data_IF_985795433748
#
_entry.id   IF_985795433748
#
_cell.length_a   1.000
_cell.length_b   1.000
_cell.length_c   1.000
_cell.angle_alpha   90.00
_cell.angle_beta   90.00
_cell.angle_gamma   90.00
#
_symmetry.space_group_name_H-M   'P 1'
#
loop_
_entity.id
_entity.type
_entity.pdbx_description
1 polymer ?
#
# COMPACT_ATOMS: atom_id res chain seq x y z
N UNK A 1 -12.20 12.30 1.72
CA UNK A 1 -12.09 11.52 -0.12
C UNK A 1 -11.66 12.91 -0.82
N UNK A 2 -10.40 13.27 -1.12
CA UNK A 2 -10.05 14.10 -2.18
C UNK A 2 -10.71 13.78 -3.58
N UNK A 3 -10.94 14.89 -4.27
CA UNK A 3 -11.19 14.45 -5.85
C UNK A 3 -10.42 14.07 -6.57
N UNK A 4 -9.37 14.40 -6.15
CA UNK A 4 -7.78 13.66 -7.24
C UNK A 4 -8.10 12.05 -7.10
N UNK A 5 -8.52 11.66 -5.63
CA UNK A 5 -8.72 10.08 -5.29
C UNK A 5 -9.45 9.77 -6.24
N UNK A 6 -10.73 10.45 -6.35
CA UNK A 6 -12.52 10.05 -7.48
C UNK A 6 -11.64 9.78 -8.75
N UNK A 7 -10.77 10.69 -8.82
CA UNK A 7 -10.32 10.47 -10.46
C UNK A 7 -8.94 9.25 -11.01
N UNK A 8 -8.98 8.90 -9.78
CA UNK A 8 -8.02 7.82 -10.07
C UNK A 8 -6.28 8.64 -9.48
N UNK A 9 -6.18 9.59 -9.34
CA UNK A 9 -4.66 10.01 -8.85
C UNK A 9 -4.21 10.07 -7.54
N UNK A 10 -4.12 8.63 -6.90
CA UNK A 10 -3.54 8.18 -5.36
C UNK A 10 -1.72 8.21 -6.03
N UNK A 11 -1.68 8.82 -4.55
CA UNK A 11 -0.21 8.87 -4.29
C UNK A 11 0.28 8.57 -2.80
N UNK A 12 1.23 7.13 -2.79
CA UNK A 12 1.43 7.05 -1.43
C UNK A 12 2.55 8.28 -0.64
N UNK A 13 1.85 8.70 0.64
CA UNK A 13 3.09 9.55 1.17
C UNK A 13 4.23 9.31 1.60
N UNK A 14 4.31 7.81 2.15
CA UNK A 14 5.83 7.16 2.38
C UNK A 14 6.30 6.28 1.39
N UNK A 15 8.08 6.05 1.78
CA UNK A 15 8.26 4.81 0.87
C UNK A 15 7.47 3.81 1.04
N UNK A 16 7.01 2.96 -0.24
CA UNK A 16 6.07 2.08 -0.06
C UNK A 16 7.24 1.04 0.48
N UNK A 17 6.60 -0.27 1.40
CA UNK A 17 7.07 -1.51 1.89
C UNK A 17 6.74 -2.43 0.29
N UNK A 18 8.54 -2.55 0.53
CA UNK A 18 8.62 -3.52 -0.69
C UNK A 18 8.42 -5.30 -0.35
N UNK A 19 7.69 -6.02 -1.07
CA UNK A 19 7.51 -7.41 -0.53
C UNK A 19 7.23 -8.15 -2.01
N UNK A 20 8.03 -8.74 -2.37
CA UNK A 20 8.06 -9.89 -3.66
C UNK A 20 8.18 -9.33 -4.84
N UNK A 21 8.94 -8.30 -4.91
CA UNK A 21 8.93 -7.29 -6.56
C UNK A 21 7.98 -6.32 -6.51
N UNK A 22 6.75 -6.14 -5.66
CA UNK A 22 5.91 -5.23 -5.33
C UNK A 22 5.95 -3.75 -4.13
N UNK A 23 6.11 -2.72 -4.41
CA UNK A 23 5.70 -1.69 -3.29
C UNK A 23 4.19 -1.92 -3.36
N UNK A 24 4.13 -1.69 -2.08
CA UNK A 24 2.86 -1.40 -1.06
C UNK A 24 2.77 0.16 -0.37
N UNK A 25 1.75 0.67 -0.18
CA UNK A 25 1.37 1.51 0.39
C UNK A 25 -0.04 2.05 0.72
N UNK A 26 0.10 3.02 1.41
CA UNK A 26 -1.87 3.67 1.33
C UNK A 26 -1.63 5.35 1.07
N UNK A 27 -2.95 4.97 0.36
CA UNK A 27 -3.02 6.80 -0.47
C UNK A 27 -2.97 8.10 0.94
N UNK A 28 -1.96 8.70 1.44
CA UNK A 28 -2.06 9.75 1.79
C UNK A 28 -3.13 10.47 2.51
N UNK A 29 -4.02 10.74 1.37
CA UNK A 29 -5.36 11.49 1.60
C UNK A 29 -6.44 10.83 1.48
N UNK A 30 -6.60 9.38 1.13
CA UNK A 30 -7.76 8.82 1.46
C UNK A 30 -7.50 7.69 2.21
N UNK A 31 -6.32 7.37 2.31
CA UNK A 31 -5.90 5.97 2.98
C UNK A 31 -5.94 4.71 2.32
N UNK A 32 -6.52 4.57 1.05
CA UNK A 32 -6.75 3.69 0.20
C UNK A 32 -5.67 2.58 -0.14
N UNK A 33 -5.76 1.44 0.07
CA UNK A 33 -4.47 0.39 -0.32
C UNK A 33 -4.09 0.40 -1.51
N UNK A 34 -2.70 0.37 -1.80
CA UNK A 34 -1.78 0.76 -2.96
C UNK A 34 -0.82 -0.24 -3.14
N UNK A 35 -0.67 -0.49 -4.84
CA UNK A 35 0.69 -0.97 -5.06
C UNK A 35 1.22 -0.77 -6.01
N UNK A 36 2.35 -0.64 -6.63
CA UNK A 36 3.24 -0.92 -7.39
C UNK A 36 4.10 -1.90 -8.58
N UNK A 37 4.49 -1.96 -8.82
CA UNK A 37 5.79 -2.38 -9.81
C UNK A 37 6.89 -0.99 -9.63
N UNK A 38 8.03 -1.91 -10.17
CA UNK A 38 9.04 -0.97 -10.28
C UNK A 38 8.71 0.05 -11.42
N UNK A 39 9.16 1.35 -11.10
CA UNK A 39 9.06 1.79 -12.58
C UNK A 39 7.88 2.66 -13.24
N UNK A 40 6.90 1.78 -12.74
CA UNK A 40 5.39 1.89 -12.64
C UNK A 40 4.75 3.29 -11.57
N UNK A 41 3.41 3.77 -11.75
CA UNK A 41 2.73 4.30 -11.02
C UNK A 41 2.25 4.06 -9.92
N UNK A 42 1.78 4.23 -9.20
CA UNK A 42 0.93 3.84 -7.82
C UNK A 42 -0.64 3.66 -8.39
N UNK A 43 -0.79 2.55 -7.81
CA UNK A 43 -2.45 2.03 -8.60
C UNK A 43 -3.42 0.94 -7.39
N UNK A 44 -4.72 1.28 -7.13
CA UNK A 44 -5.27 0.90 -6.53
C UNK A 44 -4.96 -0.73 -6.16
N UNK A 45 -5.10 -1.45 -4.95
CA UNK A 45 -4.47 -2.47 -4.67
C UNK A 45 -6.43 -3.63 -5.63
N UNK A 46 -6.24 -4.47 -6.20
CA UNK A 46 -7.01 -5.37 -7.19
C UNK A 46 -8.30 -5.89 -6.01
N UNK A 47 -9.31 -5.56 -6.61
CA UNK A 47 -10.67 -5.92 -5.66
C UNK A 47 -10.47 -7.72 -5.12
N UNK A 48 -10.13 -8.25 -5.99
CA UNK A 48 -9.47 -9.67 -5.21
C UNK A 48 -8.36 -9.88 -4.41
N UNK A 49 -7.65 -9.01 -3.76
CA UNK A 49 -6.54 -8.74 -3.04
C UNK A 49 -6.90 -8.13 -1.98
N UNK A 50 -6.27 -9.01 -0.66
CA UNK A 50 -6.60 -8.37 1.05
C UNK A 50 -4.79 -7.72 0.91
N UNK A 51 -4.30 -6.72 1.08
CA UNK A 51 -3.08 -6.17 1.63
C UNK A 51 -2.96 -6.63 3.28
N UNK A 52 -1.98 -7.44 3.93
CA UNK A 52 -2.12 -7.34 4.86
C UNK A 52 -1.02 -6.54 6.01
N UNK A 53 -1.23 -5.67 6.70
CA UNK A 53 0.07 -5.35 7.08
C UNK A 53 0.25 -5.50 8.56
N UNK A 54 1.30 -5.86 8.57
CA UNK A 54 2.27 -6.92 9.66
C UNK A 54 2.31 -6.23 10.70
N UNK A 55 1.84 -5.65 11.70
CA UNK A 55 2.86 -4.58 12.97
C UNK A 55 4.14 -5.76 13.44
N UNK A 56 4.91 -5.45 12.97
CA UNK A 56 6.43 -5.68 13.26
C UNK A 56 6.57 -5.44 15.19
N UNK A 57 5.89 -5.84 15.46
CA UNK A 57 5.49 -6.10 17.03
C UNK A 57 6.76 -7.64 17.00
N UNK A 58 8.05 -8.13 17.31
CA UNK A 58 8.89 -9.31 17.62
C UNK A 58 7.81 -9.97 18.15
N UNK A 59 7.38 -11.41 18.02
CA UNK A 59 6.24 -11.96 18.47
C UNK A 59 7.25 -12.86 19.76
N UNK A 60 6.98 -13.00 21.06
CA UNK A 60 7.98 -13.25 21.82
C UNK A 60 7.84 -15.25 21.48
N UNK A 61 9.17 -15.34 20.80
CA UNK A 61 9.22 -16.90 20.92
C UNK A 61 9.32 -17.45 22.58
N UNK A 62 8.25 -18.03 21.78
CA UNK A 62 7.63 -19.23 23.97
C UNK A 62 8.86 -19.88 23.37
N UNK A 63 9.88 -20.33 24.25
CA UNK A 63 10.49 -21.78 24.33
C UNK A 63 9.96 -21.84 25.56
#
# INVERSE_FOLDING_TARGET
MSLLCRLGHHRSEAPGVWNDGLYFGRCGRCGEQLIRRPDQAWTRVPQDYVVVWADRRPQPTAR
#
